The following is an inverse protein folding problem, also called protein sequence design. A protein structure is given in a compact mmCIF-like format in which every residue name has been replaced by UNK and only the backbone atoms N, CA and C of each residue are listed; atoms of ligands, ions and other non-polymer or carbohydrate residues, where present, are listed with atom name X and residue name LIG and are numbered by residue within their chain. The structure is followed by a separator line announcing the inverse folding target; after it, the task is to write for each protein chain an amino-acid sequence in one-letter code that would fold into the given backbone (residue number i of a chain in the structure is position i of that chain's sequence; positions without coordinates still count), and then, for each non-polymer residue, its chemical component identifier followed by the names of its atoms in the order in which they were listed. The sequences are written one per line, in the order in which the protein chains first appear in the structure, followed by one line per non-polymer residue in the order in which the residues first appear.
data_IF_063365124908
#
_entry.id   IF_063365124908
#
_cell.length_a   1.000
_cell.length_b   1.000
_cell.length_c   1.000
_cell.angle_alpha   90.00
_cell.angle_beta   90.00
_cell.angle_gamma   90.00
#
_symmetry.space_group_name_H-M   'P 1'
#
loop_
_entity.id
_entity.type
_entity.pdbx_description
1 polymer ?
#
# COMPACT_ATOMS: atom_id res chain seq x y z
N UNK A 1 -11.20 -28.20 -40.23
CA UNK A 1 -11.27 -27.06 -40.12
C UNK A 1 -11.01 -26.93 -38.42
N UNK A 2 -9.82 -27.73 -37.52
CA UNK A 2 -9.57 -28.26 -36.64
C UNK A 2 -8.58 -27.22 -35.76
N UNK A 3 -7.23 -27.19 -36.52
CA UNK A 3 -5.82 -26.52 -36.19
C UNK A 3 -6.11 -25.37 -35.31
N UNK A 4 -6.48 -24.59 -35.90
CA UNK A 4 -7.33 -22.81 -35.46
C UNK A 4 -7.47 -23.37 -33.90
N UNK A 5 -8.46 -24.36 -33.45
CA UNK A 5 -8.93 -24.40 -32.34
C UNK A 5 -8.09 -25.08 -30.85
N UNK A 6 -6.40 -25.59 -31.58
CA UNK A 6 -6.08 -26.34 -30.80
C UNK A 6 -4.81 -25.17 -30.56
N UNK A 7 -4.10 -23.97 -31.36
CA UNK A 7 -3.59 -23.00 -31.34
C UNK A 7 -4.32 -21.78 -30.69
N UNK A 8 -5.10 -21.51 -30.27
CA UNK A 8 -5.96 -20.42 -29.34
C UNK A 8 -6.29 -21.57 -27.91
N UNK A 9 -6.54 -22.59 -28.20
CA UNK A 9 -6.17 -23.42 -26.97
C UNK A 9 -4.91 -23.74 -26.59
N UNK A 10 -4.17 -23.97 -26.67
CA UNK A 10 -1.99 -23.83 -26.42
C UNK A 10 -1.62 -22.17 -25.94
N UNK A 11 -2.33 -21.16 -26.85
CA UNK A 11 -2.23 -19.62 -26.93
C UNK A 11 -2.84 -19.15 -25.23
N UNK A 12 -3.97 -19.96 -25.23
CA UNK A 12 -4.92 -19.57 -23.72
C UNK A 12 -3.84 -20.34 -22.59
N UNK A 13 -3.53 -21.17 -22.82
CA UNK A 13 -3.04 -22.03 -21.64
C UNK A 13 -1.70 -21.53 -21.25
N UNK A 14 -0.75 -20.71 -22.26
CA UNK A 14 0.36 -20.31 -22.19
C UNK A 14 0.49 -18.71 -21.50
N UNK A 15 -0.60 -18.15 -22.00
CA UNK A 15 -0.78 -16.62 -21.26
C UNK A 15 -1.30 -17.25 -19.53
N UNK A 16 -1.80 -18.30 -19.33
CA UNK A 16 -2.35 -18.35 -18.78
C UNK A 16 -1.10 -18.84 -17.36
N UNK A 17 0.23 -19.79 -17.93
CA UNK A 17 1.30 -20.14 -17.30
C UNK A 17 2.23 -19.73 -17.66
N UNK A 18 2.56 -18.33 -18.24
CA UNK A 18 3.71 -17.54 -18.11
C UNK A 18 4.55 -16.57 -17.17
N UNK A 19 3.27 -16.19 -16.30
CA UNK A 19 3.24 -15.18 -14.96
C UNK A 19 2.36 -15.47 -13.96
N UNK A 20 2.40 -16.78 -13.73
CA UNK A 20 1.05 -17.19 -12.35
C UNK A 20 2.73 -17.14 -11.60
N UNK A 21 2.50 -16.25 -10.52
CA UNK A 21 2.82 -15.80 -9.14
C UNK A 21 2.11 -16.98 -8.32
N UNK A 22 3.49 -17.72 -7.62
CA UNK A 22 3.41 -18.57 -6.51
C UNK A 22 2.16 -18.90 -5.91
N UNK A 23 1.52 -19.69 -5.49
CA UNK A 23 0.30 -19.63 -4.58
C UNK A 23 1.22 -18.82 -2.93
N UNK A 24 2.80 -19.01 -2.16
CA UNK A 24 2.83 -18.34 -0.97
C UNK A 24 3.39 -16.96 -1.79
N UNK A 25 3.87 -16.44 -2.74
CA UNK A 25 4.18 -15.75 -3.49
C UNK A 25 2.58 -14.18 -3.01
N UNK A 26 1.38 -15.10 -3.64
CA UNK A 26 0.16 -14.03 -3.78
C UNK A 26 -0.34 -14.13 -2.51
N UNK A 27 -0.22 -15.38 -1.38
CA UNK A 27 -0.57 -14.99 -0.01
C UNK A 27 0.48 -13.51 0.43
N UNK A 28 1.73 -13.49 0.97
CA UNK A 28 2.38 -12.23 1.17
C UNK A 28 2.34 -11.21 0.21
N UNK A 29 1.62 -11.42 -0.75
CA UNK A 29 1.29 -10.20 -1.69
C UNK A 29 0.12 -9.46 -0.80
N UNK A 30 -1.11 -10.60 -0.68
CA UNK A 30 -2.07 -10.26 0.24
C UNK A 30 -2.29 -9.62 1.33
N UNK A 31 -0.93 -10.32 2.04
CA UNK A 31 -0.62 -9.92 3.77
C UNK A 31 -0.49 -8.78 3.63
N UNK A 32 0.63 -8.36 2.97
CA UNK A 32 1.45 -7.13 2.69
C UNK A 32 -0.03 -5.57 2.76
N UNK A 33 -0.62 -6.27 1.65
CA UNK A 33 -1.38 -5.43 1.26
C UNK A 33 -2.43 -5.43 1.99
N UNK A 34 -2.94 -6.38 2.90
CA UNK A 34 -3.85 -5.90 4.13
C UNK A 34 -2.87 -4.88 5.05
N UNK A 35 -1.82 -5.53 5.51
CA UNK A 35 -1.10 -4.61 6.21
C UNK A 35 -1.03 -3.07 5.96
N UNK A 36 -0.46 -2.52 4.76
CA UNK A 36 -0.88 -1.23 3.96
C UNK A 36 -1.89 -0.58 4.01
N UNK A 37 -3.24 -1.61 4.12
CA UNK A 37 -4.52 -1.20 4.41
C UNK A 37 -4.55 -0.79 5.76
N UNK A 38 -4.38 -1.69 6.72
CA UNK A 38 -4.31 -1.04 8.20
C UNK A 38 -3.57 0.37 8.48
N UNK A 39 -2.62 0.04 7.92
CA UNK A 39 -1.75 1.55 8.37
C UNK A 39 -2.59 2.85 7.73
N UNK A 40 -2.90 2.51 6.84
CA UNK A 40 -3.64 3.69 5.71
C UNK A 40 -5.15 4.21 6.62
N UNK A 41 -6.16 2.71 7.44
CA UNK A 41 -7.01 3.19 8.73
C UNK A 41 -6.27 3.51 9.70
N UNK A 42 -5.35 3.20 10.32
CA UNK A 42 -4.29 3.87 11.37
C UNK A 42 -3.71 5.17 11.50
N UNK A 43 -3.62 5.66 10.26
CA UNK A 43 -3.36 7.20 9.76
C UNK A 43 -4.64 7.81 9.64
N UNK A 44 -5.80 7.56 9.24
CA UNK A 44 -7.26 7.80 9.37
C UNK A 44 -7.56 8.03 10.60
N UNK A 45 -7.46 7.33 11.69
CA UNK A 45 -7.48 7.69 13.23
C UNK A 45 -6.60 8.31 13.36
N UNK A 46 -5.29 8.20 13.61
CA UNK A 46 -4.65 9.02 14.05
C UNK A 46 -4.48 10.86 13.63
N UNK A 47 -4.91 11.11 12.26
CA UNK A 47 -5.05 12.75 11.97
C UNK A 47 -6.22 12.89 13.11
N UNK A 48 -7.12 12.35 13.13
CA UNK A 48 -8.67 12.46 13.41
C UNK A 48 -8.40 12.99 15.78
N UNK A 49 -7.84 11.36 15.67
CA UNK A 49 -7.15 11.87 17.67
C UNK A 49 -6.54 13.57 17.70
N UNK A 50 -5.98 13.57 16.55
CA UNK A 50 -4.86 14.92 17.14
C UNK A 50 -4.92 15.98 16.14
N UNK A 51 -6.43 16.47 16.21
CA UNK A 51 -6.67 17.61 15.57
C UNK A 51 -6.32 18.53 16.46
N UNK A 52 -4.88 19.05 15.56
CA UNK A 52 -4.08 20.47 16.20
C UNK A 52 -5.22 21.60 15.95
N UNK A 53 -5.86 22.31 16.86
CA UNK A 53 -6.82 23.23 16.82
C UNK A 53 -5.51 24.51 16.43
N UNK A 54 -5.85 25.12 15.52
CA UNK A 54 -5.12 26.17 14.84
C UNK A 54 -6.22 27.04 14.12
N UNK A 55 -5.84 28.72 15.20
CA UNK A 55 -6.48 29.76 14.81
C UNK A 55 -6.45 30.63 13.57
N UNK A 56 -5.40 30.00 12.85
CA UNK A 56 -5.42 30.72 11.60
C UNK A 56 -5.80 29.26 10.48
N UNK A 57 -6.87 30.27 9.66
CA UNK A 57 -7.21 29.12 8.73
C UNK A 57 -6.54 28.72 6.95
N UNK A 58 -5.42 29.36 7.17
CA UNK A 58 -4.46 29.04 6.05
C UNK A 58 -3.51 27.53 6.85
N UNK A 59 -3.11 27.64 7.89
CA UNK A 59 -2.47 26.65 8.76
C UNK A 59 -3.48 25.60 9.14
N UNK A 60 -4.87 25.66 9.13
CA UNK A 60 -5.69 24.68 8.83
C UNK A 60 -5.65 23.80 7.64
N UNK A 61 -5.80 24.60 6.50
CA UNK A 61 -6.11 23.69 5.49
C UNK A 61 -4.56 23.49 5.20
N UNK A 62 -3.10 23.88 5.85
CA UNK A 62 -1.87 23.45 5.42
C UNK A 62 -1.78 21.98 6.05
N UNK A 63 -2.27 21.82 7.40
CA UNK A 63 -2.45 20.71 8.09
C UNK A 63 -3.35 19.65 7.65
N UNK A 64 -4.79 20.28 7.13
CA UNK A 64 -5.29 19.20 6.31
C UNK A 64 -5.09 18.37 5.29
N UNK A 65 -4.39 19.07 4.55
CA UNK A 65 -3.35 18.67 3.27
C UNK A 65 -2.05 17.71 3.56
N UNK A 66 -1.59 17.92 4.61
CA UNK A 66 -0.84 17.30 5.27
C UNK A 66 -1.22 15.96 5.37
N UNK A 67 -2.19 16.10 6.50
CA UNK A 67 -3.20 14.76 6.38
C UNK A 67 -3.33 13.69 5.75
N UNK A 68 -4.46 14.42 4.81
CA UNK A 68 -4.50 13.83 3.14
C UNK A 68 -3.03 13.03 2.53
N UNK A 69 -2.44 14.02 2.56
CA UNK A 69 -1.11 13.06 1.94
C UNK A 69 -0.65 11.79 3.05
N UNK A 70 -0.32 12.06 3.89
CA UNK A 70 -0.06 11.07 5.33
C UNK A 70 -0.57 9.71 4.87
N UNK A 71 -2.59 10.08 4.61
CA UNK A 71 -3.25 8.50 4.55
C UNK A 71 -3.17 7.89 3.29
N UNK A 72 -2.78 8.76 2.26
CA UNK A 72 -2.52 8.48 0.76
C UNK A 72 -0.97 7.52 0.72
N UNK A 73 -0.12 7.95 0.94
CA UNK A 73 1.28 7.59 1.45
C UNK A 73 1.41 5.52 1.39
N UNK A 74 0.36 5.36 2.31
CA UNK A 74 0.09 4.31 2.06
C UNK A 74 -0.19 3.39 0.99
N UNK A 75 -1.69 3.63 0.59
CA UNK A 75 -1.46 2.83 -1.03
C UNK A 75 -0.67 3.50 -1.64
N UNK A 76 -0.38 4.64 -1.67
CA UNK A 76 0.21 4.86 -2.64
C UNK A 76 2.15 4.10 -3.02
N UNK A 77 2.80 4.08 -1.69
CA UNK A 77 3.95 3.10 -1.50
C UNK A 77 3.66 1.72 -2.16
N UNK A 78 3.17 1.37 -1.74
CA UNK A 78 2.13 0.21 -1.56
C UNK A 78 2.14 -0.33 -3.56
N UNK A 79 1.80 0.28 -4.37
CA UNK A 79 1.14 0.55 -5.28
C UNK A 79 2.36 0.50 -6.69
N UNK A 80 2.96 1.92 -6.02
CA UNK A 80 4.70 2.47 -6.41
C UNK A 80 5.53 0.86 -6.53
N UNK A 81 5.64 0.55 -5.54
CA UNK A 81 6.30 -0.97 -4.99
C UNK A 81 5.96 -1.81 -6.23
N UNK A 82 4.38 -2.36 -6.36
CA UNK A 82 4.02 -3.33 -7.20
C UNK A 82 4.33 -3.08 -8.70
N UNK A 83 4.52 -1.89 -9.10
CA UNK A 83 4.95 -1.34 -10.52
C UNK A 83 5.96 -1.13 -10.55
N UNK A 84 6.81 -0.65 -9.88
CA UNK A 84 8.24 -0.78 -10.08
C UNK A 84 9.21 -1.77 -9.87
N UNK A 85 9.11 -2.77 -9.21
CA UNK A 85 9.82 -3.65 -8.49
C UNK A 85 9.26 -5.05 -9.17
N UNK A 86 10.33 -5.39 -10.58
CA UNK A 86 9.95 -6.67 -10.56
C UNK A 86 10.60 -7.74 -10.15
N UNK A 87 11.78 -7.93 -9.23
CA UNK A 87 12.37 -8.65 -8.68
C UNK A 87 11.71 -8.87 -7.52
N UNK A 88 11.28 -9.89 -6.97
CA UNK A 88 10.54 -11.09 -5.85
C UNK A 88 11.29 -10.07 -4.10
N UNK A 89 12.73 -10.60 -4.04
CA UNK A 89 12.99 -10.16 -2.98
C UNK A 89 13.34 -9.03 -2.73
N UNK A 90 13.47 -7.80 -3.81
CA UNK A 90 13.66 -6.12 -3.60
C UNK A 90 12.66 -5.83 -3.71
N UNK A 91 11.25 -6.50 -3.88
CA UNK A 91 9.91 -5.38 -3.86
C UNK A 91 9.33 -5.85 -2.31
N UNK A 92 9.74 -7.43 -1.47
CA UNK A 92 9.86 -7.31 -0.34
C UNK A 92 10.17 -6.83 0.58
N UNK A 93 11.79 -6.01 0.41
CA UNK A 93 12.46 -5.10 1.14
C UNK A 93 12.34 -4.17 1.41
N UNK A 94 11.56 -3.58 0.03
CA UNK A 94 10.84 -2.47 -0.39
C UNK A 94 10.38 -2.25 0.16
N UNK A 95 8.92 -2.98 0.09
CA UNK A 95 7.85 -3.25 1.06
C UNK A 95 7.82 -3.14 2.33
N UNK A 96 9.06 -3.68 3.46
CA UNK A 96 9.37 -3.50 4.31
C UNK A 96 9.53 -2.16 4.66
N UNK A 97 10.55 -1.93 3.86
CA UNK A 97 11.43 -0.56 4.11
C UNK A 97 10.23 1.01 4.46
N UNK A 98 8.98 0.40 3.43
CA UNK A 98 8.24 1.89 3.52
C UNK A 98 7.28 1.46 4.49
N UNK A 99 7.25 0.25 5.03
CA UNK A 99 6.47 -0.29 6.14
C UNK A 99 6.96 0.50 7.38
N UNK A 100 8.05 0.56 7.49
CA UNK A 100 8.88 1.16 8.78
C UNK A 100 8.59 2.67 8.73
N UNK A 101 8.75 3.42 7.35
CA UNK A 101 8.40 4.84 6.69
C UNK A 101 7.26 5.60 7.22
N UNK A 102 6.33 4.45 6.84
CA UNK A 102 5.22 5.04 6.79
C UNK A 102 4.16 4.52 8.36
N UNK A 103 5.18 4.06 9.14
CA UNK A 103 4.73 3.82 10.31
C UNK A 103 3.61 4.99 11.57
N UNK A 104 2.79 4.53 11.60
CA UNK A 104 1.53 5.59 12.55
C UNK A 104 2.40 6.58 13.34
N UNK A 105 3.38 7.10 13.67
CA UNK A 105 3.76 7.29 15.01
C UNK A 105 3.17 8.15 15.63
N UNK A 106 2.43 9.37 14.97
CA UNK A 106 1.19 10.32 16.34
C UNK A 106 0.34 9.29 16.56
N UNK A 107 0.01 7.80 16.45
CA UNK A 107 -0.68 7.08 17.46
C UNK A 107 -0.21 6.50 18.76
N UNK A 108 1.37 6.69 18.41
CA UNK A 108 2.37 5.95 20.00
C UNK A 108 2.69 7.66 20.57
N UNK A 109 2.66 8.80 20.22
CA UNK A 109 3.23 9.94 21.14
C UNK A 109 1.97 10.35 21.16
N UNK A 110 0.82 10.16 21.30
CA UNK A 110 -0.44 11.00 20.90
C UNK A 110 -1.33 10.44 22.42
N UNK A 111 -0.65 10.63 23.55
CA UNK A 111 -1.36 10.62 24.96
C UNK A 111 -0.26 11.20 25.99
N UNK A 112 0.23 12.98 26.07
CA UNK A 112 0.23 12.77 27.28
C UNK A 112 -1.22 13.98 27.86
N UNK A 113 -1.50 12.89 29.35
CA UNK A 113 -2.18 14.10 29.81
C UNK A 113 -1.71 14.88 30.94
N UNK A 114 -2.79 16.28 30.19
CA UNK A 114 -2.10 17.44 31.23
C UNK A 114 -3.10 17.18 32.08
#
# INVERSE_FOLDING_TARGET
MTENGESIASEAANVSSSSSLTTRQRITLAALGGIYLSLTVAWLFATQANRVIVDDRFQQSMTSFGAFFAIIASPLYFFTTLVLIRNWPGRVLTLLIGLALLFPFPLFWGVVPA
#
